data_IF_476060299065
#
_entry.id   IF_476060299065
#
_cell.length_a   1.000
_cell.length_b   1.000
_cell.length_c   1.000
_cell.angle_alpha   90.00
_cell.angle_beta   90.00
_cell.angle_gamma   90.00
#
_symmetry.space_group_name_H-M   'P 1'
#
loop_
_entity.id
_entity.type
_entity.pdbx_description
1 polymer ?
#
# COMPACT_ATOMS: atom_id res chain seq x y z
N UNK A 1 -31.27 4.77 9.48
CA UNK A 1 -31.50 3.85 8.09
C UNK A 1 -30.78 4.38 7.00
N UNK A 2 -30.53 5.67 6.76
CA UNK A 2 -30.15 6.59 5.89
C UNK A 2 -28.63 6.54 6.36
N UNK A 3 -28.10 6.81 7.42
CA UNK A 3 -27.05 6.71 7.95
C UNK A 3 -26.07 5.56 7.68
N UNK A 4 -26.55 4.00 7.82
CA UNK A 4 -25.74 3.19 7.27
C UNK A 4 -25.75 3.37 5.87
N UNK A 5 -26.80 3.85 4.97
CA UNK A 5 -26.45 4.01 3.47
C UNK A 5 -25.43 4.82 3.41
N UNK A 6 -24.72 6.14 3.98
CA UNK A 6 -24.31 6.96 4.22
C UNK A 6 -22.56 6.46 4.35
N UNK A 7 -22.70 5.10 5.45
CA UNK A 7 -21.35 4.87 5.79
C UNK A 7 -20.94 3.79 4.73
N UNK A 8 -21.61 2.75 4.00
CA UNK A 8 -21.58 2.26 3.32
C UNK A 8 -20.70 2.82 1.98
N UNK A 9 -21.61 3.62 1.41
CA UNK A 9 -20.88 4.63 0.47
C UNK A 9 -19.62 4.90 0.66
N UNK A 10 -19.26 5.93 1.45
CA UNK A 10 -17.94 5.68 2.47
C UNK A 10 -16.81 4.70 2.00
N UNK A 11 -17.38 3.93 2.68
CA UNK A 11 -16.60 2.47 2.62
C UNK A 11 -15.97 1.71 1.02
N UNK A 12 -17.13 2.37 0.14
CA UNK A 12 -16.96 2.10 -1.31
C UNK A 12 -16.07 2.98 -2.31
N UNK A 13 -15.99 4.31 -1.71
CA UNK A 13 -14.98 5.20 -2.31
C UNK A 13 -13.33 4.68 -1.80
N UNK A 14 -13.24 4.64 -0.38
CA UNK A 14 -12.51 4.51 0.33
C UNK A 14 -11.73 2.73 -0.56
N UNK A 15 -12.64 2.13 -0.99
CA UNK A 15 -11.70 0.59 -1.13
C UNK A 15 -11.67 0.60 -2.48
N UNK A 16 -12.54 1.96 -3.67
CA UNK A 16 -11.68 2.26 -4.75
C UNK A 16 -9.75 2.29 -4.52
N UNK A 17 -9.48 3.36 -4.21
CA UNK A 17 -8.60 3.71 -3.82
C UNK A 17 -7.49 2.99 -3.06
N UNK A 18 -7.82 1.93 -2.41
CA UNK A 18 -6.84 1.01 -2.21
C UNK A 18 -6.85 -0.09 -2.80
N UNK A 19 -7.71 -0.49 -3.89
CA UNK A 19 -7.41 -1.39 -4.66
C UNK A 19 -6.48 -0.70 -5.97
N UNK A 20 -6.65 0.64 -6.05
CA UNK A 20 -5.83 0.95 -7.16
C UNK A 20 -4.07 1.08 -6.68
N UNK A 21 -4.50 1.47 -5.58
CA UNK A 21 -2.96 1.57 -4.73
C UNK A 21 -2.06 -0.08 -4.95
N UNK A 22 -3.11 -0.81 -4.14
CA UNK A 22 -2.46 -2.10 -4.23
C UNK A 22 -2.22 -2.94 -5.05
N UNK A 23 -2.89 -2.85 -6.45
CA UNK A 23 -3.34 -2.97 -7.71
C UNK A 23 -1.93 -2.57 -8.50
N UNK A 24 -1.86 -1.92 -8.08
CA UNK A 24 -0.04 -0.79 -8.82
C UNK A 24 0.93 -1.76 -7.97
N UNK A 25 1.56 -1.27 -6.79
CA UNK A 25 2.09 -2.66 -5.61
C UNK A 25 2.22 -4.16 -6.28
N UNK A 26 1.17 -4.51 -6.64
CA UNK A 26 1.02 -6.14 -7.17
C UNK A 26 1.85 -6.02 -8.96
N UNK A 27 1.81 -4.95 -9.61
CA UNK A 27 2.03 -5.20 -10.92
C UNK A 27 3.81 -4.71 -11.21
N UNK A 28 4.08 -3.25 -10.20
CA UNK A 28 5.28 -3.60 -10.14
C UNK A 28 6.23 -4.57 -9.52
N UNK A 29 5.86 -5.51 -8.24
CA UNK A 29 6.04 -6.95 -7.57
C UNK A 29 6.73 -7.40 -9.03
N UNK A 30 5.35 -8.01 -9.86
CA UNK A 30 5.47 -8.63 -10.73
C UNK A 30 6.30 -8.65 -11.66
N UNK A 31 6.23 -6.89 -12.13
CA UNK A 31 7.60 -6.28 -13.00
C UNK A 31 8.93 -6.68 -13.09
N UNK A 32 9.11 -6.57 -11.28
CA UNK A 32 10.30 -6.82 -11.21
C UNK A 32 10.72 -8.44 -11.27
N UNK A 33 9.78 -9.73 -10.81
CA UNK A 33 9.71 -10.83 -11.05
C UNK A 33 9.82 -11.44 -12.21
N UNK A 34 8.96 -10.93 -13.14
CA UNK A 34 9.10 -11.02 -14.68
C UNK A 34 10.62 -11.04 -14.91
N UNK A 35 10.92 -9.67 -14.69
CA UNK A 35 12.55 -8.92 -15.33
C UNK A 35 13.56 -10.24 -15.08
N UNK A 36 13.66 -10.50 -13.44
CA UNK A 36 14.47 -11.63 -12.95
C UNK A 36 14.33 -13.11 -13.84
N UNK A 37 12.84 -13.58 -13.73
CA UNK A 37 13.25 -14.80 -14.83
C UNK A 37 13.53 -14.62 -16.09
N UNK A 38 13.57 -13.24 -16.64
CA UNK A 38 13.87 -12.96 -17.91
C UNK A 38 15.80 -13.10 -18.17
N UNK A 39 15.78 -13.10 -16.72
CA UNK A 39 17.56 -13.13 -16.41
C UNK A 39 18.18 -11.56 -16.62
N UNK A 40 17.41 -10.14 -16.64
CA UNK A 40 17.88 -9.41 -16.28
C UNK A 40 17.67 -9.38 -14.78
N UNK A 41 18.90 -7.97 -14.22
CA UNK A 41 18.82 -7.90 -13.25
C UNK A 41 18.06 -7.42 -12.34
N UNK A 42 17.49 -7.95 -11.24
CA UNK A 42 16.12 -7.73 -10.67
C UNK A 42 16.92 -6.37 -9.01
N UNK A 43 18.12 -6.53 -9.33
CA UNK A 43 18.83 -5.84 -8.21
C UNK A 43 17.52 -4.51 -7.71
N UNK A 44 17.44 -3.43 -9.08
CA UNK A 44 17.03 -1.83 -8.84
C UNK A 44 15.69 -2.39 -8.04
N UNK A 45 14.76 -3.50 -8.42
CA UNK A 45 13.36 -3.73 -7.93
C UNK A 45 13.66 -4.19 -6.63
N UNK A 46 14.48 -5.26 -6.73
CA UNK A 46 14.56 -5.87 -4.80
C UNK A 46 15.11 -4.75 -3.84
N UNK A 47 15.86 -3.65 -4.31
CA UNK A 47 16.80 -2.14 -3.83
C UNK A 47 15.10 -1.42 -3.27
N UNK A 48 13.97 -1.33 -4.33
CA UNK A 48 13.14 -0.11 -4.54
C UNK A 48 12.11 -1.32 -3.72
N UNK A 49 11.88 -2.47 -3.42
CA UNK A 49 11.06 -3.41 -2.44
C UNK A 49 11.32 -3.17 -1.00
N UNK A 50 12.50 -3.29 -0.90
CA UNK A 50 13.66 -3.15 0.38
C UNK A 50 12.98 -1.28 1.01
N UNK A 51 13.40 -0.91 0.16
CA UNK A 51 13.24 0.69 0.33
C UNK A 51 11.46 1.00 0.96
N UNK A 52 10.40 -0.02 0.06
CA UNK A 52 9.14 0.69 0.58
C UNK A 52 8.80 -0.50 1.64
N UNK A 53 9.57 -1.60 2.11
CA UNK A 53 9.33 -2.49 3.47
C UNK A 53 9.68 -1.61 4.33
N UNK A 54 10.92 -1.07 4.29
CA UNK A 54 11.64 0.09 5.24
C UNK A 54 10.78 1.29 5.37
N UNK A 55 10.29 1.96 4.77
CA UNK A 55 8.87 2.92 4.37
C UNK A 55 7.72 2.51 5.16
N UNK A 56 7.25 1.14 4.85
CA UNK A 56 5.96 0.70 5.14
C UNK A 56 6.58 0.15 6.89
N UNK A 57 7.76 0.01 7.34
CA UNK A 57 7.87 -0.26 8.27
C UNK A 57 7.81 0.85 9.30
N UNK A 58 8.34 2.03 8.59
CA UNK A 58 8.24 3.76 9.30
C UNK A 58 6.85 4.03 10.13
N UNK A 59 6.17 3.44 9.23
CA UNK A 59 4.67 3.55 8.85
C UNK A 59 4.41 2.92 9.81
N UNK A 60 4.88 1.36 10.21
CA UNK A 60 4.31 0.87 11.22
C UNK A 60 4.11 1.53 12.74
N UNK A 61 4.89 2.49 12.97
CA UNK A 61 4.86 3.01 14.46
C UNK A 61 3.30 3.16 14.42
N UNK A 62 2.93 2.62 15.66
CA UNK A 62 1.75 2.54 16.37
C UNK A 62 0.84 3.79 16.67
N UNK A 63 0.01 4.40 15.53
CA UNK A 63 -0.98 4.83 14.98
C UNK A 63 -1.98 4.73 16.06
N UNK A 64 -1.60 4.96 17.40
CA UNK A 64 -2.77 4.34 18.74
C UNK A 64 -3.66 5.49 18.50
N UNK A 65 -4.61 5.88 19.26
CA UNK A 65 -5.21 7.51 19.69
C UNK A 65 -4.45 8.05 20.27
N UNK A 66 -3.11 7.80 21.47
CA UNK A 66 -2.42 8.25 22.10
C UNK A 66 -1.20 9.22 21.12
N UNK A 67 -1.36 8.46 19.75
CA UNK A 67 -0.31 9.64 18.61
C UNK A 67 -1.41 10.42 18.34
N UNK A 68 -2.49 10.81 18.30
CA UNK A 68 -3.17 11.93 18.24
C UNK A 68 -3.22 12.74 19.78
N UNK A 69 -2.06 13.97 19.35
CA UNK A 69 -2.19 15.06 20.68
C UNK A 69 -2.82 16.15 19.70
N UNK A 70 -3.79 16.49 19.97
CA UNK A 70 -4.20 17.85 19.57
C UNK A 70 -3.20 18.88 20.43
N UNK A 71 -2.53 19.77 19.72
CA UNK A 71 -1.98 20.80 19.92
C UNK A 71 -2.95 22.60 19.88
#
# INVERSE_FOLDING_TARGET
MTEYIIIVALIGVAAIAVYQYFGETIRAQTSGIANEVAGKSAKKAIQAAEAAAGKADGERKEKGLDAYENK
#
